data_IF_974046068215
#
_entry.id   IF_974046068215
#
_cell.length_a   1.000
_cell.length_b   1.000
_cell.length_c   1.000
_cell.angle_alpha   90.00
_cell.angle_beta   90.00
_cell.angle_gamma   90.00
#
_symmetry.space_group_name_H-M   'P 1'
#
loop_
_entity.id
_entity.type
_entity.pdbx_description
1 polymer ?
#
# COMPACT_ATOMS: atom_id res chain seq x y z
N UNK A 1 -19.63 0.22 16.37
CA UNK A 1 -19.49 0.72 15.33
C UNK A 1 -18.56 2.23 14.87
N UNK A 2 -19.45 2.90 16.18
CA UNK A 2 -19.51 4.34 15.92
C UNK A 2 -17.72 4.48 15.55
N UNK A 3 -16.65 3.94 16.22
CA UNK A 3 -15.53 4.20 16.05
C UNK A 3 -14.78 4.05 15.01
N UNK A 4 -15.13 3.07 14.33
CA UNK A 4 -14.80 2.28 12.96
C UNK A 4 -15.30 3.51 12.28
N UNK A 5 -16.12 4.28 12.13
CA UNK A 5 -17.12 5.00 11.26
C UNK A 5 -15.84 6.17 11.12
N UNK A 6 -15.74 6.75 12.58
CA UNK A 6 -14.91 7.67 12.70
C UNK A 6 -13.42 7.76 11.98
N UNK A 7 -12.58 6.51 12.23
CA UNK A 7 -11.62 5.96 11.53
C UNK A 7 -11.76 6.15 9.65
N UNK A 8 -12.77 5.29 9.50
CA UNK A 8 -13.37 4.90 7.92
C UNK A 8 -12.96 7.06 7.58
N UNK A 9 -14.04 7.84 8.00
CA UNK A 9 -14.44 8.69 7.93
C UNK A 9 -13.01 10.00 7.68
N UNK A 10 -12.03 9.52 8.63
CA UNK A 10 -10.62 10.22 8.57
C UNK A 10 -9.95 9.64 7.08
N UNK A 11 -9.88 8.81 7.16
CA UNK A 11 -9.17 8.03 5.78
C UNK A 11 -9.72 8.84 4.65
N UNK A 12 -11.25 8.34 4.45
CA UNK A 12 -11.69 8.99 3.39
C UNK A 12 -10.76 10.75 3.00
N UNK A 13 -11.29 12.13 4.22
CA UNK A 13 -10.49 13.23 4.25
C UNK A 13 -9.05 13.10 3.66
N UNK A 14 -8.31 12.29 4.39
CA UNK A 14 -7.05 12.18 4.01
C UNK A 14 -6.10 11.73 2.35
N UNK A 15 -7.59 10.79 1.92
CA UNK A 15 -7.86 10.60 0.99
C UNK A 15 -7.93 11.51 -0.51
N UNK A 16 -8.80 12.11 0.07
CA UNK A 16 -9.26 12.85 -0.74
C UNK A 16 -8.64 14.19 -0.95
N UNK A 17 -7.61 14.55 0.34
CA UNK A 17 -6.95 16.04 0.43
C UNK A 17 -5.80 15.28 0.08
N UNK A 18 -5.32 13.78 -0.37
CA UNK A 18 -4.26 13.51 -0.61
C UNK A 18 -3.35 14.09 -1.93
N UNK A 19 -3.20 15.47 -2.43
CA UNK A 19 -2.49 16.07 -3.14
C UNK A 19 -1.67 15.34 -4.35
N UNK A 20 -0.40 14.35 -3.61
CA UNK A 20 0.39 13.75 -4.13
C UNK A 20 -0.15 12.77 -4.58
N UNK A 21 -1.20 12.23 -3.93
CA UNK A 21 -1.48 10.65 -4.68
C UNK A 21 -2.05 11.00 -5.94
N UNK A 22 -2.56 12.26 -5.77
CA UNK A 22 -3.90 12.41 -6.96
C UNK A 22 -2.60 12.71 -7.82
N UNK A 23 -1.65 13.61 -7.78
CA UNK A 23 -0.61 13.70 -8.86
C UNK A 23 -0.15 12.65 -9.92
N UNK A 24 0.44 11.86 -8.49
CA UNK A 24 1.02 10.51 -9.40
C UNK A 24 0.10 9.64 -9.62
N UNK A 25 -1.51 9.82 -9.82
CA UNK A 25 -3.01 8.77 -10.31
C UNK A 25 -2.65 9.50 -11.28
N UNK A 26 -2.51 11.30 -11.87
CA UNK A 26 -2.63 11.57 -12.83
C UNK A 26 -1.57 11.41 -13.72
N UNK A 27 -0.76 10.96 -13.39
CA UNK A 27 0.89 10.62 -14.26
C UNK A 27 0.82 9.44 -14.48
N UNK A 28 -0.15 8.61 -14.01
CA UNK A 28 -0.03 7.13 -14.01
C UNK A 28 -0.85 6.71 -15.21
N UNK A 29 -1.93 7.86 -15.44
CA UNK A 29 -3.15 7.36 -16.80
C UNK A 29 -2.20 8.37 -17.58
N UNK A 30 -1.59 9.40 -17.36
CA UNK A 30 -0.82 9.99 -18.60
C UNK A 30 -0.02 9.28 -18.91
N UNK A 31 0.98 8.69 -18.34
CA UNK A 31 2.45 7.72 -18.78
C UNK A 31 1.70 6.26 -19.65
N UNK A 32 0.57 6.07 -19.25
CA UNK A 32 -0.23 4.44 -19.76
C UNK A 32 -0.91 5.45 -21.21
N UNK A 33 -1.52 5.98 -21.58
CA UNK A 33 -1.79 6.41 -22.69
C UNK A 33 -0.57 6.67 -23.29
N UNK A 34 0.61 7.15 -23.32
CA UNK A 34 2.36 7.87 -24.02
C UNK A 34 2.28 6.13 -24.16
N UNK A 35 2.12 5.23 -23.15
CA UNK A 35 3.07 3.56 -23.82
C UNK A 35 2.24 2.78 -24.19
N UNK A 36 0.49 2.87 -24.39
CA UNK A 36 -0.09 2.12 -25.49
C UNK A 36 0.25 2.23 -26.58
N UNK A 37 0.61 3.85 -26.80
CA UNK A 37 0.85 4.03 -28.36
C UNK A 37 1.99 3.02 -29.04
N UNK A 38 3.11 2.91 -28.10
CA UNK A 38 3.86 1.88 -28.48
C UNK A 38 3.91 0.09 -28.71
N UNK A 39 2.86 -0.44 -28.15
CA UNK A 39 2.54 -1.49 -28.76
C UNK A 39 2.92 -2.69 -27.96
N UNK A 40 3.64 -2.75 -26.49
CA UNK A 40 4.01 -3.94 -25.80
C UNK A 40 3.21 -4.36 -24.80
N UNK A 41 2.34 -5.07 -25.14
CA UNK A 41 1.33 -6.14 -24.17
C UNK A 41 1.35 -5.98 -22.62
N UNK A 42 2.91 -7.26 -22.85
CA UNK A 42 3.17 -8.06 -21.42
C UNK A 42 3.51 -6.97 -20.59
N UNK A 43 4.50 -6.57 -20.96
CA UNK A 43 5.61 -5.56 -20.76
C UNK A 43 4.52 -4.38 -20.11
N UNK A 44 3.55 -4.12 -20.16
CA UNK A 44 3.01 -3.32 -19.65
C UNK A 44 2.16 -3.82 -18.07
N UNK A 45 1.65 -4.57 -18.00
CA UNK A 45 1.09 -4.97 -16.87
C UNK A 45 1.78 -5.16 -15.19
N UNK A 46 3.15 -5.59 -15.42
CA UNK A 46 3.82 -5.63 -14.53
C UNK A 46 3.86 -3.86 -14.24
N UNK A 47 4.47 -3.03 -15.61
CA UNK A 47 4.92 -2.07 -15.26
C UNK A 47 3.65 -0.97 -14.59
N UNK A 48 2.76 -1.15 -14.85
CA UNK A 48 1.41 -0.75 -14.52
C UNK A 48 0.95 -0.84 -13.32
N UNK A 49 0.96 -1.82 -12.19
CA UNK A 49 1.11 -2.43 -11.44
C UNK A 49 1.89 -1.85 -10.32
N UNK A 50 3.22 -1.62 -10.92
CA UNK A 50 4.41 -0.81 -10.70
C UNK A 50 4.08 0.72 -9.97
N UNK A 51 3.68 1.29 -10.98
CA UNK A 51 3.30 2.63 -10.81
C UNK A 51 1.55 2.70 -10.23
N UNK A 52 0.80 1.95 -10.09
CA UNK A 52 -0.37 1.68 -8.96
C UNK A 52 0.24 1.88 -7.30
N UNK A 53 1.46 0.59 -7.28
CA UNK A 53 1.38 0.20 -6.21
C UNK A 53 2.59 1.71 -5.97
N UNK A 54 3.19 2.65 -6.69
CA UNK A 54 3.91 3.80 -5.91
C UNK A 54 2.67 4.51 -5.89
N UNK A 55 1.56 4.83 -6.62
CA UNK A 55 0.82 5.71 -5.92
C UNK A 55 -0.21 5.30 -4.54
N UNK A 56 0.05 4.28 -4.16
CA UNK A 56 -0.53 3.70 -3.29
C UNK A 56 0.45 3.94 -1.71
N UNK A 57 1.24 3.17 -2.08
CA UNK A 57 2.66 3.81 -1.00
C UNK A 57 3.10 5.74 -0.75
N UNK A 58 2.63 6.64 -1.23
CA UNK A 58 2.57 7.83 -1.15
C UNK A 58 1.45 8.09 -0.18
N UNK A 59 -0.16 7.43 -1.33
CA UNK A 59 -0.84 7.69 -0.29
C UNK A 59 -0.81 7.23 1.41
N UNK A 60 -0.71 5.37 1.31
CA UNK A 60 -0.37 4.92 2.87
C UNK A 60 0.85 5.70 4.15
N UNK A 61 1.55 6.30 3.50
CA UNK A 61 3.01 6.60 3.87
C UNK A 61 2.57 8.02 4.78
N UNK A 62 1.67 9.26 3.61
CA UNK A 62 1.19 10.57 4.22
C UNK A 62 0.11 10.29 5.47
N UNK A 63 -1.02 9.18 4.92
CA UNK A 63 -2.09 8.76 5.74
C UNK A 63 -0.77 8.55 7.38
N UNK A 64 -0.08 7.80 7.18
CA UNK A 64 0.09 7.19 8.67
C UNK A 64 1.05 8.07 9.13
N UNK A 65 1.98 9.06 8.34
CA UNK A 65 2.80 10.22 8.66
C UNK A 65 1.46 10.99 9.27
N UNK A 66 0.77 11.44 9.06
CA UNK A 66 -0.44 12.35 9.68
C UNK A 66 -0.77 12.03 11.03
N UNK A 67 -1.28 10.60 10.83
CA UNK A 67 -1.52 9.82 12.22
C UNK A 67 -0.22 10.13 13.41
N UNK A 68 0.73 10.18 13.08
CA UNK A 68 2.06 10.45 14.04
C UNK A 68 2.16 11.80 14.69
N UNK A 69 1.80 12.62 13.37
CA UNK A 69 2.09 14.26 13.51
C UNK A 69 1.04 15.03 14.14
N UNK A 70 -0.49 14.71 14.02
CA UNK A 70 -1.66 14.88 14.20
C UNK A 70 -2.06 14.43 15.73
N UNK A 71 -1.10 13.58 16.45
CA UNK A 71 -1.02 12.74 17.69
C UNK A 71 -2.12 11.85 17.53
N UNK A 72 -2.56 11.40 16.12
CA UNK A 72 -3.76 10.36 16.03
C UNK A 72 -3.34 8.92 16.35
N UNK A 73 -2.01 8.60 16.98
CA UNK A 73 -1.81 7.79 17.71
C UNK A 73 -2.13 7.77 19.56
N UNK A 74 -2.29 9.08 20.00
CA UNK A 74 -2.86 9.51 21.19
C UNK A 74 -4.78 9.16 20.71
N UNK A 75 -5.36 9.70 19.39
CA UNK A 75 -6.35 9.63 19.03
C UNK A 75 -7.22 7.55 18.71
N UNK A 76 -6.14 7.28 18.66
CA UNK A 76 -6.20 5.89 18.49
C UNK A 76 -6.41 4.75 20.04
N UNK A 77 -5.40 5.17 20.45
CA UNK A 77 -5.53 5.04 22.05
C UNK A 77 -6.52 5.05 22.46
N UNK A 78 -7.15 6.84 23.15
CA UNK A 78 -8.08 7.37 24.28
C UNK A 78 -9.17 6.83 22.74
N UNK A 79 -9.54 6.54 22.01
CA UNK A 79 -10.73 5.60 20.82
C UNK A 79 -10.75 4.61 21.66
N UNK A 80 -9.48 3.50 21.68
CA UNK A 80 -9.38 1.89 21.89
C UNK A 80 -9.56 1.59 21.19
N UNK A 81 -8.97 1.72 20.05
CA UNK A 81 -9.03 1.05 18.62
C UNK A 81 -7.58 0.12 18.85
N UNK A 82 -8.56 -1.45 18.61
CA UNK A 82 -7.10 -2.72 18.23
C UNK A 82 -6.28 -1.83 17.16
N UNK A 83 -4.99 -2.30 17.20
CA UNK A 83 -4.00 -1.96 16.19
C UNK A 83 -3.98 -2.66 14.81
N UNK A 84 -5.10 -4.00 15.12
CA UNK A 84 -5.16 -4.79 14.14
C UNK A 84 -6.36 -4.18 13.15
N UNK A 85 -7.24 -3.47 14.14
CA UNK A 85 -9.07 -2.81 13.18
C UNK A 85 -8.25 -1.27 12.32
N UNK A 86 -6.93 -0.51 13.06
CA UNK A 86 -6.51 -0.04 11.96
C UNK A 86 -5.65 -0.19 10.96
N UNK A 87 -4.91 -1.20 11.15
CA UNK A 87 -3.94 -1.72 9.96
C UNK A 87 -5.00 -1.97 9.34
N UNK A 88 -6.17 -2.56 9.23
CA UNK A 88 -7.13 -3.54 7.94
C UNK A 88 -7.70 -2.30 7.93
N UNK A 89 -8.48 -1.74 8.09
CA UNK A 89 -8.68 -0.40 7.86
C UNK A 89 -7.16 0.30 6.23
N UNK A 90 -6.66 0.64 6.95
CA UNK A 90 -5.50 0.83 6.05
C UNK A 90 -5.23 0.05 4.84
N UNK A 91 -5.34 -1.46 5.10
CA UNK A 91 -5.18 -2.34 3.98
C UNK A 91 -6.90 -2.35 3.13
N UNK A 92 -7.61 -2.27 3.37
CA UNK A 92 -8.91 -1.65 2.78
C UNK A 92 -9.03 -0.38 1.48
N UNK A 93 -8.51 0.17 2.40
CA UNK A 93 -8.04 1.94 1.50
C UNK A 93 -6.78 1.67 0.34
N UNK A 94 -6.00 1.12 0.78
CA UNK A 94 -4.62 0.21 -0.48
C UNK A 94 -5.68 -0.69 -1.14
N UNK A 95 -6.47 -1.54 -1.11
CA UNK A 95 -6.91 -2.35 -1.91
C UNK A 95 -8.22 -1.24 -2.75
N UNK A 96 -9.02 -0.67 -1.93
CA UNK A 96 -9.99 0.84 -2.61
C UNK A 96 -9.43 1.42 -3.70
N UNK A 97 -7.95 1.96 -3.87
CA UNK A 97 -7.34 2.65 -4.47
C UNK A 97 -6.72 1.73 -5.73
N UNK A 98 -6.28 0.69 -5.22
CA UNK A 98 -5.78 -0.34 -6.22
C UNK A 98 -6.63 -0.77 -7.53
N UNK A 99 -8.03 -1.58 -6.57
CA UNK A 99 -9.41 -1.51 -7.27
C UNK A 99 -9.64 -0.52 -8.15
N UNK A 100 -9.85 0.88 -8.31
CA UNK A 100 -10.57 2.16 -9.00
C UNK A 100 -9.14 2.35 -9.81
N UNK A 101 -8.04 2.28 -9.27
CA UNK A 101 -7.26 2.44 -10.75
C UNK A 101 -6.83 1.68 -11.33
N UNK A 102 -6.88 0.29 -11.18
CA UNK A 102 -7.19 -1.39 -12.40
C UNK A 102 -8.11 -1.37 -12.89
N UNK A 103 -9.98 -0.54 -12.40
CA UNK A 103 -10.65 -0.53 -12.79
C UNK A 103 -10.64 -0.21 -14.63
N UNK A 104 -10.31 1.39 -14.93
CA UNK A 104 -9.91 1.68 -15.79
C UNK A 104 -9.50 0.88 -16.81
N UNK A 105 -8.38 -0.21 -16.67
CA UNK A 105 -8.10 -1.03 -17.34
C UNK A 105 -8.38 -2.74 -17.54
N UNK A 106 -9.44 -2.81 -16.81
CA UNK A 106 -10.06 -4.14 -16.71
C UNK A 106 -10.07 -4.97 -17.61
N UNK A 107 -10.44 -4.11 -19.14
CA UNK A 107 -10.91 -5.06 -19.96
C UNK A 107 -8.90 -5.21 -20.84
N UNK A 108 -8.35 -4.56 -20.41
CA UNK A 108 -7.13 -5.18 -20.84
C UNK A 108 -6.44 -6.05 -19.92
N UNK A 109 -6.23 -6.19 -18.82
CA UNK A 109 -5.95 -6.78 -17.80
C UNK A 109 -6.65 -8.27 -18.32
N UNK A 110 -7.88 -8.48 -18.13
CA UNK A 110 -8.40 -9.91 -18.56
C UNK A 110 -7.81 -10.34 -19.98
N UNK A 111 -7.28 -9.52 -21.21
CA UNK A 111 -6.76 -9.61 -22.36
C UNK A 111 -5.72 -10.53 -22.57
N UNK A 112 -4.55 -10.08 -21.30
CA UNK A 112 -3.37 -10.09 -21.51
C UNK A 112 -2.46 -10.73 -20.41
N UNK A 113 -3.56 -10.56 -19.11
CA UNK A 113 -3.45 -11.75 -17.47
C UNK A 113 -4.22 -12.31 -17.22
N UNK A 114 -3.59 -13.90 -17.06
CA UNK A 114 -4.29 -14.75 -15.92
C UNK A 114 -4.56 -13.95 -14.57
N UNK A 115 -5.93 -14.77 -14.31
CA UNK A 115 -6.84 -14.40 -12.96
C UNK A 115 -5.42 -14.02 -11.83
N UNK A 116 -4.66 -15.64 -11.98
CA UNK A 116 -3.97 -16.18 -11.11
C UNK A 116 -2.23 -14.62 -10.67
N UNK A 117 -2.17 -14.78 -11.78
CA UNK A 117 -0.95 -13.63 -12.24
C UNK A 117 -1.76 -11.96 -11.28
N UNK A 118 -3.07 -11.14 -11.72
CA UNK A 118 -3.55 -10.70 -11.20
C UNK A 118 -3.98 -10.46 -9.70
N UNK A 119 -3.92 -11.89 -9.43
CA UNK A 119 -4.45 -11.56 -7.55
C UNK A 119 -2.60 -11.87 -6.72
N UNK A 120 -1.67 -12.28 -7.61
CA UNK A 120 -0.57 -12.65 -7.08
C UNK A 120 0.40 -11.28 -6.76
N UNK A 121 -0.03 -10.70 -8.26
CA UNK A 121 0.04 -8.91 -8.09
C UNK A 121 -0.30 -8.03 -6.73
N UNK A 122 -2.13 -7.93 -6.96
CA UNK A 122 -2.22 -7.90 -5.93
C UNK A 122 -2.23 -7.90 -4.74
N UNK A 123 -1.81 -9.17 -4.25
CA UNK A 123 -0.78 -10.05 -2.38
C UNK A 123 -0.05 -8.90 -2.71
N UNK A 124 0.51 -8.90 -3.50
CA UNK A 124 2.22 -8.36 -3.27
C UNK A 124 1.96 -6.81 -2.95
N UNK A 125 1.11 -5.82 -4.32
CA UNK A 125 0.69 -4.43 -3.60
C UNK A 125 -0.06 -4.33 -2.05
N UNK A 126 -0.35 -5.59 -1.69
CA UNK A 126 -0.85 -5.50 -0.30
C UNK A 126 0.10 -4.86 0.83
N UNK A 127 1.56 -5.34 0.29
CA UNK A 127 2.73 -5.46 1.21
C UNK A 127 3.33 -3.98 1.35
N UNK A 128 2.48 -3.22 0.43
CA UNK A 128 2.66 -1.35 1.04
C UNK A 128 2.53 -0.96 2.44
N UNK A 129 1.00 -1.24 2.89
CA UNK A 129 0.76 -1.39 3.98
C UNK A 129 1.43 -1.34 5.37
N UNK A 130 1.77 -2.22 5.77
CA UNK A 130 3.20 -2.77 6.49
C UNK A 130 4.49 -2.46 6.73
N UNK A 131 4.93 -2.64 5.01
CA UNK A 131 6.12 -1.57 4.89
C UNK A 131 6.39 -0.22 4.99
N UNK A 132 5.24 0.40 4.57
CA UNK A 132 5.20 2.03 4.84
C UNK A 132 5.21 2.63 6.15
N UNK A 133 4.50 1.84 7.00
CA UNK A 133 4.39 1.56 7.99
C UNK A 133 5.83 1.46 8.89
N UNK A 134 6.49 0.63 8.64
CA UNK A 134 7.78 0.09 9.24
C UNK A 134 8.78 1.61 8.54
N UNK A 135 8.77 1.73 7.66
CA UNK A 135 9.44 2.86 7.10
C UNK A 135 9.42 4.02 7.71
N UNK A 136 7.90 4.31 8.54
CA UNK A 136 7.70 5.45 8.90
C UNK A 136 8.36 5.74 10.95
N UNK A 137 8.70 4.20 11.23
CA UNK A 137 9.20 4.17 12.23
C UNK A 137 10.62 3.97 12.13
N UNK A 138 11.34 3.68 11.07
CA UNK A 138 12.63 3.69 10.82
C UNK A 138 13.56 5.48 10.72
N UNK A 139 12.69 5.77 9.70
CA UNK A 139 12.81 7.06 8.86
C UNK A 139 12.25 8.02 10.35
N UNK A 140 11.93 7.51 11.24
CA UNK A 140 11.54 8.41 12.61
C UNK A 140 10.50 9.64 12.04
N UNK A 141 9.60 9.36 10.94
CA UNK A 141 9.08 10.70 10.63
C UNK A 141 9.39 11.62 8.97
N UNK A 142 10.90 11.28 8.73
CA UNK A 142 10.91 11.65 8.03
C UNK A 142 11.01 11.37 6.89
N UNK A 143 10.01 12.38 5.87
CA UNK A 143 9.60 12.06 4.67
C UNK A 143 10.13 11.05 3.63
N UNK A 144 11.11 11.65 2.97
CA UNK A 144 12.61 11.54 1.78
C UNK A 144 12.50 10.35 2.23
N UNK A 145 13.54 10.15 3.61
CA UNK A 145 14.17 9.02 3.70
C UNK A 145 13.19 7.72 3.97
N UNK A 146 11.90 7.89 4.57
CA UNK A 146 10.61 6.45 4.19
C UNK A 146 10.49 6.03 2.80
N UNK A 147 10.13 7.30 2.33
CA UNK A 147 9.47 7.14 0.89
C UNK A 147 10.74 6.38 0.02
N UNK A 148 11.73 6.94 -0.02
CA UNK A 148 13.02 6.23 -0.72
C UNK A 148 13.10 4.68 -0.48
N UNK A 149 13.40 4.39 1.17
CA UNK A 149 13.37 3.18 1.46
C UNK A 149 11.90 1.83 0.99
N UNK A 150 11.21 2.51 1.40
CA UNK A 150 9.87 1.76 1.18
C UNK A 150 10.01 1.62 -0.43
N UNK A 151 10.14 2.15 -1.32
CA UNK A 151 10.21 2.24 -3.01
C UNK A 151 11.80 0.90 -2.90
N UNK A 152 12.77 0.94 -2.32
CA UNK A 152 13.85 0.27 -2.58
C UNK A 152 13.37 -1.13 -2.09
N UNK A 153 12.82 -1.45 -1.02
CA UNK A 153 12.00 -2.38 -0.67
C UNK A 153 11.12 -3.23 -1.29
N UNK A 154 10.20 -1.96 -1.95
CA UNK A 154 9.03 -3.20 -2.47
C UNK A 154 9.97 -3.04 -3.90
N UNK A 155 10.36 -2.37 -4.50
CA UNK A 155 10.83 -2.55 -5.50
C UNK A 155 11.82 -4.08 -5.65
N UNK A 156 12.59 -4.30 -5.04
CA UNK A 156 13.01 -5.76 -4.31
C UNK A 156 12.64 -6.55 -4.35
N UNK A 157 11.27 -6.39 -3.73
CA UNK A 157 10.09 -7.70 -3.73
C UNK A 157 9.48 -7.74 -5.22
N UNK A 158 8.98 -6.70 -6.05
CA UNK A 158 8.51 -6.73 -6.83
C UNK A 158 9.20 -7.55 -7.83
N UNK A 159 10.48 -7.19 -8.17
CA UNK A 159 11.71 -7.78 -9.04
C UNK A 159 11.77 -9.29 -8.60
N UNK A 160 11.62 -9.70 -7.53
CA UNK A 160 12.23 -10.98 -6.90
C UNK A 160 10.75 -11.68 -6.93
N UNK A 161 9.72 -11.66 -6.60
CA UNK A 161 8.47 -12.08 -6.96
C UNK A 161 8.15 -12.37 -8.56
N UNK A 162 8.02 -11.41 -9.02
CA UNK A 162 7.83 -11.59 -10.68
C UNK A 162 8.26 -12.41 -11.33
N UNK A 163 9.74 -12.76 -10.66
CA UNK A 163 10.53 -13.77 -11.35
C UNK A 163 9.60 -15.34 -11.41
N UNK A 164 8.59 -15.33 -10.05
CA UNK A 164 8.03 -16.82 -10.02
C UNK A 164 6.68 -16.89 -10.61
N UNK A 165 6.69 -18.29 -11.50
CA UNK A 165 5.97 -18.21 -12.13
C UNK A 165 4.21 -18.03 -11.26
N UNK A 166 3.58 -17.39 -12.12
CA UNK A 166 2.35 -17.40 -11.60
C UNK A 166 1.34 -18.70 -10.88
N UNK A 167 0.99 -18.71 -9.43
CA UNK A 167 0.51 -20.35 -9.11
C UNK A 167 -0.22 -19.85 -7.61
N UNK A 168 -1.22 -20.99 -7.56
CA UNK A 168 -1.65 -20.80 -6.44
C UNK A 168 -0.55 -20.62 -5.19
N UNK A 169 0.46 -21.62 -5.52
CA UNK A 169 1.63 -21.61 -4.04
C UNK A 169 2.30 -19.93 -4.12
N UNK A 170 2.14 -18.88 -5.18
CA UNK A 170 2.82 -17.91 -5.12
C UNK A 170 2.30 -16.90 -4.62
N UNK A 171 0.84 -17.10 -5.01
CA UNK A 171 -0.25 -16.02 -4.17
C UNK A 171 -0.36 -16.46 -2.80
N UNK A 172 -0.34 -17.79 -2.17
CA UNK A 172 -0.48 -17.88 -1.01
C UNK A 172 0.91 -17.66 -0.10
N UNK A 173 2.10 -17.57 -1.04
CA UNK A 173 3.47 -17.01 -0.29
C UNK A 173 3.37 -15.59 -0.15
N UNK A 174 2.86 -14.68 -0.90
CA UNK A 174 2.45 -13.17 -1.15
C UNK A 174 1.54 -13.21 0.32
N UNK A 175 0.39 -13.60 0.10
CA UNK A 175 -0.41 -13.59 1.32
C UNK A 175 0.65 -14.11 2.97
N UNK A 176 1.20 -15.08 2.39
CA UNK A 176 2.19 -14.93 3.99
C UNK A 176 3.54 -14.46 4.18
N UNK A 177 3.88 -13.64 3.14
CA UNK A 177 4.50 -13.06 3.38
C UNK A 177 4.28 -11.62 4.00
N UNK A 178 2.74 -11.01 3.74
CA UNK A 178 1.94 -9.94 4.19
C UNK A 178 1.42 -10.21 5.49
N UNK A 179 0.98 -11.48 6.10
CA UNK A 179 1.19 -11.77 7.55
C UNK A 179 1.85 -11.96 8.56
N UNK A 180 3.49 -12.21 7.84
CA UNK A 180 4.82 -12.00 8.73
C UNK A 180 5.04 -10.35 9.01
N UNK A 181 4.93 -9.79 8.19
CA UNK A 181 5.00 -8.17 7.87
C UNK A 181 3.92 -7.94 8.83
N UNK A 182 2.69 -7.87 9.28
CA UNK A 182 1.47 -7.62 10.16
C UNK A 182 2.30 -7.88 11.33
N UNK A 183 2.79 -9.39 11.69
CA UNK A 183 3.18 -9.54 12.92
C UNK A 183 4.49 -8.85 13.51
N UNK A 184 5.59 -8.44 12.42
CA UNK A 184 6.22 -7.90 12.93
C UNK A 184 6.58 -6.31 12.82
N UNK A 185 5.40 -6.34 12.64
CA UNK A 185 4.89 -4.36 12.31
C UNK A 185 4.19 -4.19 14.29
N UNK A 186 3.12 -5.64 14.15
CA UNK A 186 2.41 -5.49 15.21
C UNK A 186 3.29 -5.74 16.87
N UNK A 187 4.52 -6.59 16.56
CA UNK A 187 5.48 -6.13 17.68
C UNK A 187 6.68 -5.49 18.12
N UNK A 188 6.64 -4.63 16.50
CA UNK A 188 7.42 -3.08 16.81
C UNK A 188 6.50 -2.13 17.73
N UNK A 189 5.57 -1.96 16.97
CA UNK A 189 4.52 -1.50 17.50
C UNK A 189 4.68 -1.71 19.17
N UNK A 190 4.27 -2.77 19.64
CA UNK A 190 4.41 -2.58 21.00
C UNK A 190 5.72 -2.59 21.70
N UNK A 191 6.82 -2.51 20.80
CA UNK A 191 8.09 -2.32 21.60
C UNK A 191 8.44 -0.86 22.02
N UNK A 192 7.56 0.16 20.88
CA UNK A 192 7.79 1.80 20.87
C UNK A 192 6.83 2.06 21.46
N UNK A 193 5.52 1.64 21.71
CA UNK A 193 4.43 2.08 22.61
C UNK A 193 5.21 1.75 24.10
N UNK A 194 5.79 0.76 24.82
CA UNK A 194 6.78 1.09 25.94
C UNK A 194 7.47 1.65 25.79
N UNK A 195 8.48 1.95 24.73
CA UNK A 195 9.42 3.86 25.20
C UNK A 195 8.68 5.31 24.90
N UNK A 196 7.45 5.14 24.73
CA UNK A 196 6.93 6.32 25.14
C UNK A 196 5.93 6.48 26.02
N UNK A 197 5.81 5.30 27.02
CA UNK A 197 5.58 5.88 28.50
C UNK A 197 5.94 5.65 29.31
N UNK A 198 7.97 5.83 29.22
CA UNK A 198 8.18 6.11 30.40
C UNK A 198 8.58 7.39 29.47
#
# INVERSE_FOLDING_TARGET
>A
MKKLDILFKKEIKDFVYSSKCWILFFFVILGEKVIIKRNHDAYNIYFHFWWITFTVQQFIYDSFLTDVREKGTLFLCNAKIKFLNYYLVKCLFCAAIMILMLSGEIHRIVKISNALQVLFLFSLSMMVVPVEYFMLILAKGNEAVGIILSNLIMGALFLLLTKLPASVLTVLLGVAINVLFYVAVNMAQKSLYFRKLI
#
